data_IF_560093393643
#
_entry.id   IF_560093393643
#
_cell.length_a   1.000
_cell.length_b   1.000
_cell.length_c   1.000
_cell.angle_alpha   90.00
_cell.angle_beta   90.00
_cell.angle_gamma   90.00
#
_symmetry.space_group_name_H-M   'P 1'
#
loop_
_entity.id
_entity.type
_entity.pdbx_description
1 polymer ?
#
# COMPACT_ATOMS: atom_id res chain seq x y z
N UNK A 1 -8.64 -75.40 15.36
CA UNK A 1 -7.49 -75.80 16.31
C UNK A 1 -7.44 -74.18 17.21
N UNK A 2 -7.19 -73.40 17.56
CA UNK A 2 -7.61 -73.65 18.97
C UNK A 2 -8.16 -72.13 19.50
N UNK A 3 -8.77 -71.84 20.09
CA UNK A 3 -9.15 -70.72 21.14
C UNK A 3 -8.68 -71.36 22.48
N UNK A 4 -8.06 -69.96 23.20
CA UNK A 4 -8.82 -70.13 24.55
C UNK A 4 -8.71 -68.87 25.15
N UNK A 5 -9.95 -68.76 25.71
CA UNK A 5 -10.24 -68.80 26.92
C UNK A 5 -10.10 -67.46 28.10
N UNK A 6 -11.05 -66.38 28.22
CA UNK A 6 -10.89 -65.61 29.06
C UNK A 6 -11.03 -66.36 31.03
N UNK A 7 -10.60 -65.84 32.01
CA UNK A 7 -11.20 -66.19 32.76
C UNK A 7 -11.84 -65.14 33.89
N UNK A 8 -12.78 -65.33 34.40
CA UNK A 8 -14.03 -65.33 35.82
C UNK A 8 -13.84 -64.75 36.77
N UNK A 9 -14.56 -63.68 36.76
CA UNK A 9 -14.95 -63.00 38.17
C UNK A 9 -14.69 -63.61 39.51
N UNK A 10 -13.75 -62.67 40.63
CA UNK A 10 -14.64 -63.26 41.75
C UNK A 10 -14.35 -62.16 42.93
N UNK A 11 -15.00 -62.04 43.97
CA UNK A 11 -16.32 -61.18 44.32
C UNK A 11 -15.32 -60.61 46.09
N UNK A 12 -15.64 -59.82 47.00
CA UNK A 12 -15.77 -59.61 48.37
C UNK A 12 -14.52 -59.03 48.48
N UNK A 13 -14.91 -57.57 49.41
CA UNK A 13 -14.72 -57.82 50.53
C UNK A 13 -15.28 -56.17 51.26
N UNK A 14 -15.67 -56.32 52.23
CA UNK A 14 -16.34 -55.15 53.08
C UNK A 14 -15.09 -54.41 53.50
N UNK A 15 -15.25 -53.51 53.23
CA UNK A 15 -14.34 -52.17 54.81
C UNK A 15 -15.03 -51.27 54.78
N UNK A 16 -15.44 -50.82 56.25
CA UNK A 16 -15.53 -49.84 57.15
C UNK A 16 -15.22 -48.33 56.97
N UNK A 17 -15.94 -47.98 56.99
CA UNK A 17 -16.07 -45.90 56.51
C UNK A 17 -16.07 -45.58 57.98
N UNK A 18 -15.12 -44.74 58.60
CA UNK A 18 -14.63 -44.47 60.01
C UNK A 18 -14.76 -43.10 60.14
N UNK A 19 -16.02 -42.40 59.38
CA UNK A 19 -16.38 -40.81 59.79
C UNK A 19 -17.73 -40.88 59.80
N UNK A 20 -18.24 -41.30 60.87
CA UNK A 20 -19.46 -40.36 61.59
C UNK A 20 -19.35 -39.42 62.45
N UNK A 21 -20.07 -38.79 62.49
CA UNK A 21 -20.10 -37.13 63.53
C UNK A 21 -20.83 -37.52 64.51
N UNK A 22 -20.38 -37.08 65.72
CA UNK A 22 -21.19 -37.19 67.21
C UNK A 22 -22.45 -36.50 67.10
N UNK A 23 -23.47 -37.12 67.23
CA UNK A 23 -25.16 -36.75 67.84
C UNK A 23 -24.57 -35.42 68.76
N UNK A 24 -25.01 -34.39 68.55
CA UNK A 24 -25.51 -33.02 69.61
C UNK A 24 -26.98 -32.84 69.99
N UNK A 25 -27.28 -32.19 70.85
CA UNK A 25 -28.47 -32.75 71.12
C UNK A 25 -29.66 -31.42 70.71
N UNK A 26 -30.54 -31.81 70.74
CA UNK A 26 -32.22 -31.85 70.54
C UNK A 26 -32.23 -30.63 70.55
N UNK A 27 -31.91 -29.67 70.03
CA UNK A 27 -32.94 -27.93 70.13
C UNK A 27 -34.26 -27.87 69.81
N UNK A 28 -35.69 -27.78 70.79
CA UNK A 28 -37.03 -27.50 69.84
C UNK A 28 -36.78 -26.44 68.76
N UNK A 29 -38.01 -26.60 67.11
CA UNK A 29 -38.05 -25.51 67.32
C UNK A 29 -39.32 -24.20 67.66
N UNK A 30 -38.88 -23.17 67.85
CA UNK A 30 -39.34 -22.28 68.44
C UNK A 30 -40.28 -21.51 67.20
N UNK A 31 -41.67 -21.24 67.50
CA UNK A 31 -42.61 -21.04 65.95
C UNK A 31 -42.09 -19.55 65.93
N UNK A 32 -42.36 -19.60 64.45
CA UNK A 32 -41.75 -18.46 63.64
C UNK A 32 -42.76 -17.29 63.80
N UNK A 33 -41.90 -15.89 63.90
CA UNK A 33 -42.99 -14.82 63.98
C UNK A 33 -43.75 -14.60 63.11
N UNK A 34 -45.37 -14.19 63.28
CA UNK A 34 -46.22 -13.68 62.04
C UNK A 34 -45.65 -12.76 61.20
N UNK A 35 -45.38 -12.63 60.14
CA UNK A 35 -44.86 -12.21 59.06
C UNK A 35 -45.88 -10.98 58.64
N UNK A 36 -45.73 -9.85 59.13
CA UNK A 36 -46.35 -8.69 58.90
C UNK A 36 -46.51 -8.48 57.60
N UNK A 37 -47.70 -8.78 56.94
CA UNK A 37 -48.32 -8.68 55.76
C UNK A 37 -48.37 -7.20 55.31
N UNK A 38 -47.54 -6.55 54.75
CA UNK A 38 -47.22 -5.07 54.09
C UNK A 38 -46.59 -4.16 53.50
N UNK A 39 -45.14 -5.28 53.38
CA UNK A 39 -44.00 -4.56 52.96
C UNK A 39 -43.52 -4.90 51.48
N UNK A 40 -44.17 -6.10 50.81
CA UNK A 40 -43.33 -6.48 49.36
C UNK A 40 -44.55 -5.43 48.54
N UNK A 41 -45.90 -5.38 48.57
CA UNK A 41 -46.30 -3.78 47.61
C UNK A 41 -45.63 -2.76 47.41
N UNK A 42 -45.82 -1.96 48.47
CA UNK A 42 -44.66 -0.56 48.36
C UNK A 42 -43.02 -0.81 48.12
N UNK A 43 -42.65 -2.23 48.39
CA UNK A 43 -41.05 -2.32 47.78
C UNK A 43 -41.23 -2.57 46.12
N UNK A 44 -42.17 -3.28 45.54
CA UNK A 44 -42.35 -3.77 44.43
C UNK A 44 -42.65 -2.48 43.57
N UNK A 45 -43.50 -2.02 43.72
CA UNK A 45 -44.00 -0.44 42.91
C UNK A 45 -43.01 0.25 43.11
N UNK A 46 -41.97 0.84 43.87
CA UNK A 46 -41.56 1.74 43.98
C UNK A 46 -39.86 1.03 43.14
N UNK A 47 -39.87 -0.24 43.54
CA UNK A 47 -38.45 -0.68 42.51
C UNK A 47 -38.91 -0.90 41.11
N UNK A 48 -40.09 -0.54 40.67
CA UNK A 48 -40.92 -1.33 39.22
C UNK A 48 -40.57 0.17 39.10
N UNK A 49 -41.30 1.00 39.35
CA UNK A 49 -41.24 2.24 39.24
C UNK A 49 -39.43 3.55 38.49
N UNK A 50 -38.89 3.38 39.41
CA UNK A 50 -37.26 3.61 39.41
C UNK A 50 -36.96 3.36 38.27
N UNK A 51 -36.81 1.45 38.13
CA UNK A 51 -36.46 0.73 37.58
C UNK A 51 -37.40 0.91 35.82
N UNK A 52 -38.09 1.07 35.51
CA UNK A 52 -39.02 1.42 34.49
C UNK A 52 -38.78 3.31 33.80
N UNK A 53 -38.10 4.38 34.96
CA UNK A 53 -37.68 5.69 35.14
C UNK A 53 -36.18 5.63 34.80
N UNK A 54 -35.31 4.49 34.92
CA UNK A 54 -33.84 4.50 34.30
C UNK A 54 -33.81 4.36 33.38
N UNK A 55 -34.72 2.75 32.37
CA UNK A 55 -35.00 3.02 31.39
C UNK A 55 -34.88 3.59 30.57
N UNK A 56 -36.04 4.46 30.67
CA UNK A 56 -36.94 5.27 29.95
C UNK A 56 -35.77 6.37 29.59
N UNK A 57 -35.01 6.71 30.59
CA UNK A 57 -33.87 7.64 30.61
C UNK A 57 -32.89 7.23 29.82
N UNK A 58 -32.52 6.16 30.12
CA UNK A 58 -31.26 5.24 29.13
C UNK A 58 -31.71 5.09 27.61
N UNK A 59 -32.85 4.90 27.51
CA UNK A 59 -33.69 4.99 26.60
C UNK A 59 -33.57 6.23 25.16
N UNK A 60 -33.95 7.33 26.13
CA UNK A 60 -34.11 8.46 25.69
C UNK A 60 -32.62 8.78 25.62
N UNK A 61 -31.82 8.91 26.28
CA UNK A 61 -30.59 9.31 26.21
C UNK A 61 -29.49 8.83 24.97
N UNK A 62 -29.95 7.15 24.66
CA UNK A 62 -29.25 6.75 23.65
C UNK A 62 -30.04 7.17 22.63
N UNK A 63 -31.18 7.51 22.36
CA UNK A 63 -32.09 8.23 21.10
C UNK A 63 -31.68 9.55 20.63
N UNK A 64 -31.52 10.03 21.54
CA UNK A 64 -30.62 11.53 22.04
C UNK A 64 -29.09 11.42 21.31
N UNK A 65 -28.14 10.75 21.54
CA UNK A 65 -27.13 10.11 21.37
C UNK A 65 -26.79 9.78 20.34
N UNK A 66 -27.39 8.73 19.85
CA UNK A 66 -28.01 8.56 18.48
C UNK A 66 -28.64 9.52 17.71
N UNK A 67 -28.90 10.22 17.60
CA UNK A 67 -29.43 11.52 16.56
C UNK A 67 -28.32 12.48 16.67
N UNK A 68 -27.81 12.75 17.86
CA UNK A 68 -26.85 13.42 17.80
C UNK A 68 -25.45 12.77 16.80
N UNK A 69 -25.21 11.84 17.15
CA UNK A 69 -24.37 10.94 16.45
C UNK A 69 -24.14 10.84 15.21
N UNK A 70 -25.70 10.87 14.43
CA UNK A 70 -26.05 10.85 13.10
C UNK A 70 -26.03 12.59 12.42
N UNK A 71 -26.55 13.15 13.51
CA UNK A 71 -26.48 14.57 13.01
C UNK A 71 -24.70 15.40 12.57
N UNK A 72 -24.12 14.84 14.03
CA UNK A 72 -22.35 14.72 13.34
C UNK A 72 -22.28 14.08 12.36
N UNK A 73 -22.10 12.69 11.81
CA UNK A 73 -21.78 11.88 10.91
C UNK A 73 -22.25 12.68 9.41
N UNK A 74 -23.70 13.29 10.00
CA UNK A 74 -24.13 13.92 8.48
C UNK A 74 -23.25 15.20 8.15
N UNK A 75 -22.96 15.85 9.20
CA UNK A 75 -22.47 17.22 8.96
C UNK A 75 -20.89 16.96 8.63
N UNK A 76 -20.18 16.15 9.29
CA UNK A 76 -18.71 15.38 9.05
C UNK A 76 -18.58 14.56 7.35
N UNK A 77 -19.67 14.17 6.79
CA UNK A 77 -19.99 13.65 5.65
C UNK A 77 -20.27 14.57 4.36
N UNK A 78 -20.98 15.43 4.96
CA UNK A 78 -21.67 16.88 4.03
C UNK A 78 -20.31 18.25 4.21
N UNK A 79 -19.89 17.94 5.13
CA UNK A 79 -18.37 19.09 4.84
C UNK A 79 -17.36 17.88 4.05
N UNK A 80 -16.87 16.20 3.84
CA UNK A 80 -16.51 15.71 2.87
C UNK A 80 -16.92 16.01 1.26
N UNK A 81 -18.77 16.30 1.41
CA UNK A 81 -18.57 16.12 -0.02
C UNK A 81 -19.25 17.76 -0.45
N UNK A 82 -19.07 18.69 0.20
CA UNK A 82 -18.98 19.95 0.06
C UNK A 82 -17.61 20.37 -0.56
N UNK A 83 -16.74 19.84 -0.15
CA UNK A 83 -15.30 20.19 -0.30
C UNK A 83 -15.44 19.46 -2.09
N UNK A 84 -15.65 19.51 -2.54
CA UNK A 84 -16.22 19.02 -3.94
C UNK A 84 -14.56 19.85 -4.29
N UNK A 85 -13.85 18.81 -4.21
CA UNK A 85 -12.54 19.01 -5.35
C UNK A 85 -12.35 20.61 -5.64
N UNK A 86 -11.84 21.58 -4.75
CA UNK A 86 -10.97 22.18 -4.50
C UNK A 86 -9.50 21.37 -3.76
N UNK A 87 -8.89 21.61 -5.27
CA UNK A 87 -7.50 21.02 -4.62
C UNK A 87 -6.59 22.14 -3.88
N UNK A 88 -6.95 22.06 -2.50
CA UNK A 88 -5.83 22.68 -1.61
C UNK A 88 -4.99 22.57 -2.30
N UNK A 89 -3.28 23.82 -2.41
CA UNK A 89 -2.42 23.80 -2.69
C UNK A 89 -1.45 24.03 -1.43
N UNK A 90 -0.78 23.31 -0.88
CA UNK A 90 -0.13 23.91 0.02
C UNK A 90 1.36 23.79 -0.29
N UNK A 91 2.43 25.20 0.61
CA UNK A 91 3.57 25.39 0.13
C UNK A 91 4.60 24.36 0.71
N UNK A 92 5.59 24.51 -0.56
CA UNK A 92 6.69 23.78 0.01
C UNK A 92 7.72 24.29 -0.07
N UNK A 93 7.78 25.91 -0.74
CA UNK A 93 8.91 26.17 -0.69
C UNK A 93 8.73 27.99 -0.97
N UNK A 94 9.50 28.63 -0.48
CA UNK A 94 9.20 29.69 -1.34
C UNK A 94 8.27 30.81 -0.38
N UNK A 95 8.19 32.48 -1.30
CA UNK A 95 7.32 33.07 -0.49
C UNK A 95 5.79 32.63 -1.01
N UNK A 96 4.86 32.72 0.27
CA UNK A 96 3.72 32.86 0.34
C UNK A 96 2.75 34.29 -0.54
N UNK A 97 1.98 33.99 -1.91
CA UNK A 97 1.67 35.18 -2.61
C UNK A 97 2.78 35.46 -3.60
N UNK A 98 3.88 34.69 -3.92
CA UNK A 98 5.01 34.89 -4.80
C UNK A 98 3.78 35.04 -6.32
N UNK A 99 4.77 36.35 -7.27
CA UNK A 99 4.31 36.58 -8.18
C UNK A 99 4.81 35.05 -9.03
N UNK A 100 5.55 34.28 -9.16
CA UNK A 100 5.92 33.58 -9.95
C UNK A 100 5.69 32.01 -8.69
N UNK A 101 5.39 31.01 -9.96
CA UNK A 101 4.45 29.97 -9.21
C UNK A 101 4.96 28.12 -10.18
N UNK A 102 5.83 27.54 -9.38
CA UNK A 102 6.04 26.25 -9.41
C UNK A 102 5.74 24.92 -9.09
N UNK A 103 4.81 24.38 -9.46
CA UNK A 103 4.39 22.79 -9.24
C UNK A 103 4.68 21.93 -9.04
N UNK A 104 5.07 21.40 -7.40
CA UNK A 104 5.60 20.27 -7.21
C UNK A 104 4.95 19.05 -7.36
N UNK A 105 5.04 18.07 -7.88
CA UNK A 105 4.68 16.82 -7.74
C UNK A 105 5.53 15.74 -7.20
N UNK A 106 5.36 15.05 -6.28
CA UNK A 106 5.95 14.15 -5.64
C UNK A 106 5.77 12.70 -6.20
N UNK A 107 7.07 11.90 -6.79
CA UNK A 107 7.18 10.31 -7.37
C UNK A 107 8.19 10.00 -6.18
N UNK A 108 6.99 9.32 -5.12
CA UNK A 108 7.90 8.60 -4.35
C UNK A 108 7.59 6.64 -3.91
N UNK A 109 8.14 5.96 -2.86
CA UNK A 109 8.14 4.92 -2.94
C UNK A 109 7.65 4.38 -4.40
N UNK A 110 7.17 2.99 -4.82
CA UNK A 110 7.17 2.09 -5.83
C UNK A 110 6.06 2.82 -6.81
N UNK A 111 6.64 2.84 -7.71
CA UNK A 111 5.98 3.68 -8.79
C UNK A 111 5.13 2.34 -9.35
N UNK A 112 3.59 2.24 -9.19
CA UNK A 112 2.42 1.25 -9.92
C UNK A 112 1.81 2.04 -10.63
N UNK A 113 0.73 1.47 -11.79
CA UNK A 113 0.45 1.93 -12.89
C UNK A 113 -0.99 2.62 -12.47
N UNK A 114 -1.90 2.31 -11.54
CA UNK A 114 -2.95 3.12 -11.57
C UNK A 114 -3.45 2.35 -9.90
N UNK A 115 -4.30 3.44 -9.28
CA UNK A 115 -4.84 2.98 -8.39
C UNK A 115 -5.89 2.20 -8.17
N UNK A 116 -6.79 1.75 -9.10
CA UNK A 116 -7.90 0.93 -9.53
C UNK A 116 -7.96 -0.18 -8.46
N UNK A 117 -7.23 -0.85 -8.19
CA UNK A 117 -6.82 -2.08 -7.79
C UNK A 117 -7.26 -2.20 -6.19
N UNK A 118 -7.39 -1.39 -5.93
CA UNK A 118 -7.93 -1.24 -4.24
C UNK A 118 -6.86 -1.28 -3.09
N UNK A 119 -6.17 -0.48 -3.69
CA UNK A 119 -4.88 0.26 -2.10
C UNK A 119 -5.33 1.02 -1.70
N UNK A 120 -5.80 1.62 -0.70
CA UNK A 120 -6.54 2.34 -0.06
C UNK A 120 -5.55 2.12 1.04
N UNK A 121 -4.32 2.17 0.91
CA UNK A 121 -3.44 1.92 1.93
C UNK A 121 -2.01 1.92 1.28
N UNK A 122 -1.75 1.89 -0.14
CA UNK A 122 -0.55 1.85 -1.06
C UNK A 122 0.50 3.23 -0.85
N UNK A 123 1.23 3.42 -0.18
CA UNK A 123 2.17 4.64 0.01
C UNK A 123 2.96 4.57 -1.23
N UNK A 124 2.53 3.75 -2.29
CA UNK A 124 3.35 4.28 -3.83
C UNK A 124 2.87 5.32 -4.99
N UNK A 125 3.65 5.94 -5.36
CA UNK A 125 3.17 6.16 -7.02
C UNK A 125 2.42 5.94 -8.29
N UNK A 126 1.26 5.97 -8.10
CA UNK A 126 0.65 5.87 -9.85
C UNK A 126 0.65 6.75 -10.63
N UNK A 127 1.03 5.53 -11.71
CA UNK A 127 1.70 6.51 -13.00
C UNK A 127 1.05 7.26 -13.77
N UNK A 128 -0.45 6.84 -13.79
CA UNK A 128 -1.64 7.12 -14.42
C UNK A 128 -1.78 8.79 -13.30
N UNK A 129 -2.03 8.69 -12.30
CA UNK A 129 -2.13 10.17 -11.14
C UNK A 129 -1.37 10.93 -12.08
N UNK A 130 0.14 11.12 -11.85
CA UNK A 130 1.18 11.50 -12.17
C UNK A 130 0.91 12.04 -13.81
N UNK A 131 0.39 11.52 -14.08
CA UNK A 131 0.32 11.68 -16.05
C UNK A 131 -0.42 13.03 -15.75
N UNK A 132 -1.62 12.39 -15.21
CA UNK A 132 -2.82 13.23 -15.60
C UNK A 132 -2.84 14.14 -14.10
N UNK A 133 -2.24 14.71 -13.60
CA UNK A 133 -1.77 15.89 -12.74
C UNK A 133 -0.58 16.66 -14.21
N UNK A 134 -0.23 16.04 -14.86
CA UNK A 134 0.63 17.18 -15.89
C UNK A 134 -0.05 17.41 -16.95
N UNK A 135 -1.04 16.33 -17.39
CA UNK A 135 -1.59 16.56 -18.34
C UNK A 135 -2.71 18.01 -17.96
N UNK A 136 -3.36 18.23 -17.04
CA UNK A 136 -4.35 19.14 -16.12
C UNK A 136 -3.95 20.67 -16.09
N UNK A 137 -2.83 20.90 -16.09
CA UNK A 137 -1.91 21.89 -15.60
C UNK A 137 -1.91 22.51 -16.79
N UNK A 138 -2.12 24.04 -16.58
CA UNK A 138 -2.58 25.19 -17.55
C UNK A 138 -1.26 25.63 -17.71
N UNK A 139 -0.88 26.29 -19.37
CA UNK A 139 0.13 27.51 -19.45
C UNK A 139 0.00 28.83 -18.61
N UNK A 140 -1.53 29.08 -18.08
CA UNK A 140 -1.59 30.17 -17.04
C UNK A 140 -1.46 29.89 -15.76
N UNK A 141 -1.41 28.59 -15.95
CA UNK A 141 -1.35 28.36 -14.01
C UNK A 141 -0.11 28.40 -13.65
N UNK A 142 1.06 27.99 -14.11
CA UNK A 142 2.23 27.65 -13.60
C UNK A 142 3.19 28.11 -14.40
N UNK A 143 4.35 28.22 -14.14
CA UNK A 143 5.39 28.83 -14.71
C UNK A 143 6.65 27.72 -15.01
N UNK A 144 6.63 26.08 -14.61
CA UNK A 144 6.74 25.10 -14.51
C UNK A 144 6.65 24.39 -13.13
N UNK A 145 7.33 23.06 -13.31
CA UNK A 145 6.85 22.08 -13.06
C UNK A 145 8.37 21.63 -12.18
N UNK A 146 8.24 21.17 -11.23
CA UNK A 146 9.55 20.21 -10.49
C UNK A 146 9.03 19.40 -9.72
N UNK A 147 9.69 17.94 -10.21
CA UNK A 147 8.84 16.56 -9.70
C UNK A 147 10.21 16.62 -8.36
N UNK A 148 9.49 15.96 -7.25
CA UNK A 148 10.09 15.61 -5.88
C UNK A 148 10.65 13.85 -5.90
N UNK A 149 11.76 13.66 -6.04
CA UNK A 149 12.24 12.21 -6.32
C UNK A 149 12.50 11.26 -5.64
N UNK A 150 12.04 10.18 -4.94
CA UNK A 150 12.25 9.15 -3.86
C UNK A 150 12.02 7.97 -4.64
N UNK A 151 11.91 7.10 -5.51
CA UNK A 151 11.78 6.18 -6.03
C UNK A 151 12.94 4.65 -5.92
N UNK A 152 12.52 3.48 -5.74
CA UNK A 152 13.22 2.65 -6.31
C UNK A 152 12.69 2.00 -7.68
N UNK A 153 11.80 2.54 -8.74
CA UNK A 153 11.16 2.54 -9.34
C UNK A 153 9.96 1.63 -9.61
N UNK A 154 9.66 0.51 -10.12
CA UNK A 154 8.35 -0.42 -10.32
C UNK A 154 8.11 -0.76 -11.97
N UNK A 155 6.67 -0.41 -12.07
CA UNK A 155 5.94 -0.72 -13.25
C UNK A 155 6.63 -0.27 -14.58
N UNK A 156 6.84 -0.68 -15.57
CA UNK A 156 7.39 -0.30 -16.79
C UNK A 156 6.16 1.28 -17.22
N UNK A 157 4.76 0.29 -17.50
CA UNK A 157 3.77 1.10 -18.05
C UNK A 157 3.71 2.17 -16.92
N UNK A 158 3.96 2.42 -16.03
CA UNK A 158 3.94 3.45 -14.35
C UNK A 158 4.49 4.18 -15.31
N UNK A 159 6.11 3.69 -15.42
CA UNK A 159 6.71 4.78 -15.31
C UNK A 159 7.32 5.43 -16.62
N UNK A 160 6.76 4.74 -17.59
CA UNK A 160 6.69 5.21 -18.67
C UNK A 160 5.29 6.55 -19.36
N UNK A 161 4.01 6.22 -18.45
CA UNK A 161 3.38 7.05 -18.62
C UNK A 161 3.44 8.34 -18.01
N UNK A 162 4.28 8.67 -16.67
CA UNK A 162 5.29 9.61 -16.68
C UNK A 162 6.08 10.26 -17.07
N UNK A 163 7.21 9.61 -17.91
CA UNK A 163 7.54 10.06 -18.92
C UNK A 163 7.24 10.59 -20.16
N UNK A 164 6.50 10.01 -20.61
CA UNK A 164 5.29 10.53 -21.91
C UNK A 164 4.61 11.75 -21.27
N UNK A 165 3.96 11.83 -20.24
CA UNK A 165 3.46 13.45 -19.60
C UNK A 165 4.14 14.75 -19.71
N UNK A 166 5.35 13.67 -18.89
CA UNK A 166 6.50 14.91 -18.93
C UNK A 166 6.62 15.28 -20.49
N UNK A 167 6.62 14.96 -21.58
CA UNK A 167 7.31 15.12 -22.87
C UNK A 167 6.03 15.96 -22.95
N UNK A 168 4.50 15.16 -23.54
CA UNK A 168 3.26 16.06 -23.93
C UNK A 168 3.41 17.18 -22.70
N UNK A 169 3.72 17.30 -21.35
CA UNK A 169 3.27 18.92 -20.70
C UNK A 169 4.44 20.01 -21.39
N UNK A 170 5.75 19.52 -21.45
CA UNK A 170 6.65 19.89 -22.20
C UNK A 170 6.50 20.98 -23.61
N UNK A 171 6.02 20.14 -24.19
CA UNK A 171 5.39 20.45 -25.76
C UNK A 171 4.48 21.26 -26.19
N UNK A 172 3.22 21.00 -25.18
CA UNK A 172 2.19 22.16 -25.09
C UNK A 172 2.33 22.99 -24.49
N UNK A 173 2.99 23.14 -23.28
CA UNK A 173 3.16 24.32 -22.26
C UNK A 173 4.75 25.51 -22.84
N UNK A 174 5.64 24.53 -23.46
CA UNK A 174 7.07 25.03 -23.88
C UNK A 174 7.68 25.56 -22.22
N UNK A 175 7.28 25.14 -21.41
CA UNK A 175 7.27 25.39 -19.63
C UNK A 175 8.47 24.30 -19.21
N UNK A 176 9.50 24.48 -18.22
CA UNK A 176 10.35 23.37 -18.44
C UNK A 176 10.06 22.77 -17.08
N UNK A 177 10.20 21.43 -16.70
CA UNK A 177 9.96 20.31 -15.79
C UNK A 177 11.65 19.99 -15.45
N UNK A 178 11.94 20.16 -13.66
CA UNK A 178 13.10 19.81 -13.37
C UNK A 178 12.56 19.12 -12.31
N UNK A 179 13.96 18.10 -12.20
CA UNK A 179 13.92 16.85 -10.93
C UNK A 179 14.43 16.55 -9.87
N UNK A 180 14.63 16.86 -9.28
CA UNK A 180 15.19 16.53 -7.57
C UNK A 180 14.95 15.18 -7.32
N UNK A 181 16.00 14.28 -7.22
CA UNK A 181 16.37 13.81 -6.17
C UNK A 181 16.73 13.57 -5.03
N UNK A 182 16.10 13.21 -4.18
CA UNK A 182 15.82 13.32 -2.73
C UNK A 182 16.57 12.36 -1.95
N UNK A 183 16.13 11.07 -2.85
CA UNK A 183 17.17 9.62 -1.93
C UNK A 183 17.36 9.14 -2.97
N UNK A 184 16.54 8.17 -4.06
CA UNK A 184 17.07 7.61 -4.97
C UNK A 184 15.62 8.17 -6.35
N UNK A 185 16.71 7.53 -6.98
CA UNK A 185 15.67 7.86 -8.76
C UNK A 185 16.25 6.52 -9.36
N UNK A 186 15.79 5.15 -9.02
CA UNK A 186 16.50 3.68 -9.62
C UNK A 186 15.59 3.68 -10.72
N UNK A 187 15.94 2.71 -11.33
CA UNK A 187 15.24 1.85 -12.56
C UNK A 187 13.87 2.65 -12.94
N UNK A 188 12.55 2.08 -12.65
CA UNK A 188 11.70 2.89 -12.97
C UNK A 188 12.08 4.56 -13.09
N UNK A 189 12.20 5.08 -11.79
CA UNK A 189 12.82 6.58 -11.54
C UNK A 189 13.37 6.99 -12.94
N UNK A 190 14.70 6.52 -13.17
CA UNK A 190 15.41 6.90 -14.43
C UNK A 190 14.67 7.01 -15.11
N UNK A 191 13.62 5.90 -15.66
CA UNK A 191 12.84 5.67 -16.98
C UNK A 191 12.00 6.79 -16.97
N UNK A 192 11.26 6.90 -15.49
CA UNK A 192 9.90 8.43 -15.80
C UNK A 192 10.65 9.80 -15.50
N UNK A 193 11.85 9.84 -15.83
CA UNK A 193 12.36 11.00 -15.04
C UNK A 193 13.20 11.60 -16.44
N UNK A 194 13.65 10.36 -17.45
CA UNK A 194 14.45 10.59 -18.44
C UNK A 194 14.57 11.91 -19.20
N UNK A 195 13.15 12.45 -19.60
CA UNK A 195 12.67 13.44 -20.72
C UNK A 195 12.69 14.69 -19.88
N UNK A 196 13.27 14.74 -18.66
CA UNK A 196 12.34 16.17 -18.00
C UNK A 196 14.07 17.28 -19.02
N UNK A 197 13.70 18.01 -18.64
CA UNK A 197 15.35 19.19 -18.73
C UNK A 197 16.08 19.14 -17.84
N UNK A 198 15.67 19.04 -16.65
CA UNK A 198 17.01 18.44 -16.17
C UNK A 198 16.98 17.87 -14.71
N UNK A 199 17.37 17.03 -14.54
CA UNK A 199 18.08 16.24 -13.20
C UNK A 199 19.35 16.52 -12.27
N UNK A 200 18.78 16.29 -11.04
CA UNK A 200 19.49 17.47 -10.28
C UNK A 200 19.44 16.55 -8.70
N UNK A 201 20.60 16.04 -8.59
CA UNK A 201 21.02 15.13 -7.68
C UNK A 201 21.21 15.92 -5.83
N UNK A 202 20.14 14.97 -5.02
CA UNK A 202 20.67 15.52 -3.88
C UNK A 202 21.84 14.77 -3.36
N UNK A 203 22.46 15.57 -2.27
CA UNK A 203 23.88 14.99 -1.39
C UNK A 203 23.30 13.32 -0.80
N UNK A 204 24.04 12.78 -1.29
CA UNK A 204 23.74 10.90 -0.78
C UNK A 204 22.55 10.58 -1.57
N UNK A 205 21.93 11.33 -2.49
CA UNK A 205 20.95 10.01 -3.36
C UNK A 205 21.73 8.97 -4.61
N UNK A 206 20.96 8.36 -5.12
CA UNK A 206 21.21 7.22 -5.87
C UNK A 206 20.73 7.02 -7.10
N UNK A 207 21.50 7.14 -8.27
CA UNK A 207 20.38 6.81 -9.53
C UNK A 207 21.04 6.18 -10.59
N UNK A 208 20.75 5.05 -11.23
CA UNK A 208 21.06 4.30 -12.31
C UNK A 208 19.50 2.78 -12.37
N UNK A 209 20.35 1.98 -12.27
CA UNK A 209 19.46 0.26 -12.31
C UNK A 209 18.82 0.32 -13.61
N UNK A 210 19.49 0.68 -14.70
CA UNK A 210 18.76 0.52 -16.53
C UNK A 210 18.71 -0.76 -16.43
N UNK A 211 17.44 -1.18 -16.34
CA UNK A 211 17.10 -2.81 -16.70
C UNK A 211 15.96 -3.05 -16.49
N UNK A 212 15.39 -4.29 -17.01
CA UNK A 212 14.20 -4.44 -16.56
C UNK A 212 14.51 -6.30 -15.69
N UNK A 213 13.63 -6.44 -15.12
CA UNK A 213 13.61 -7.64 -14.34
C UNK A 213 11.76 -8.47 -14.10
N UNK A 214 11.95 -9.91 -14.58
CA UNK A 214 10.47 -10.20 -14.11
C UNK A 214 10.64 -11.15 -13.30
N UNK A 215 10.03 -11.41 -12.39
CA UNK A 215 10.46 -12.76 -10.93
C UNK A 215 10.14 -11.90 -10.00
N UNK A 216 10.41 -12.49 -8.57
CA UNK A 216 10.69 -14.35 -8.94
C UNK A 216 10.00 -15.07 -9.02
N UNK A 217 10.27 -16.34 -10.41
CA UNK A 217 9.25 -17.01 -10.47
C UNK A 217 9.87 -18.76 -9.66
N UNK A 218 9.22 -18.81 -8.72
CA UNK A 218 9.32 -20.10 -7.26
C UNK A 218 9.27 -21.23 -8.13
N UNK A 219 9.91 -21.66 -7.18
CA UNK A 219 10.00 -23.65 -7.93
C UNK A 219 10.10 -24.10 -6.69
N UNK A 220 9.25 -24.99 -6.70
CA UNK A 220 9.49 -25.79 -5.77
C UNK A 220 9.99 -27.70 -5.92
N UNK A 221 10.76 -28.36 -5.67
CA UNK A 221 11.39 -29.25 -5.81
C UNK A 221 11.11 -30.13 -4.29
N UNK A 222 11.30 -31.40 -4.58
CA UNK A 222 11.69 -32.09 -3.03
C UNK A 222 10.43 -31.28 -2.26
N UNK A 223 9.71 -31.18 -2.33
CA UNK A 223 8.88 -30.63 -1.27
C UNK A 223 8.31 -31.47 0.12
N UNK A 224 8.80 -31.49 0.79
CA UNK A 224 8.58 -31.83 2.55
C UNK A 224 7.38 -31.17 3.34
N UNK A 225 6.56 -31.73 3.69
CA UNK A 225 5.50 -30.88 4.32
C UNK A 225 5.89 -31.23 5.62
N UNK A 226 6.28 -30.01 6.61
CA UNK A 226 6.37 -30.57 7.83
C UNK A 226 5.08 -30.15 8.61
N UNK A 227 4.54 -31.30 9.73
CA UNK A 227 3.12 -31.00 10.21
C UNK A 227 2.38 -29.60 10.54
N UNK A 228 0.88 -29.83 11.09
CA UNK A 228 0.31 -28.64 11.40
C UNK A 228 0.83 -28.03 12.47
N UNK A 229 0.46 -26.87 12.77
CA UNK A 229 0.44 -26.12 13.65
C UNK A 229 -0.99 -25.98 13.83
N UNK A 230 -1.34 -24.85 15.33
CA UNK A 230 -2.48 -24.86 15.46
C UNK A 230 -2.84 -23.59 15.00
N UNK A 231 -2.21 -23.04 14.00
CA UNK A 231 -2.43 -21.64 13.41
C UNK A 231 -2.64 -21.98 11.89
N UNK A 232 -1.61 -22.88 11.57
CA UNK A 232 -1.67 -23.02 10.24
C UNK A 232 -1.65 -24.63 9.82
N UNK A 233 -2.87 -24.94 8.98
CA UNK A 233 -3.32 -26.17 8.48
C UNK A 233 -1.95 -26.78 7.64
N UNK A 234 -1.37 -27.98 8.03
CA UNK A 234 0.11 -28.67 6.94
C UNK A 234 -0.66 -29.66 6.66
N UNK A 235 -0.08 -30.01 5.46
CA UNK A 235 -0.20 -31.19 4.44
C UNK A 235 1.31 -31.91 4.67
N UNK A 236 0.75 -33.36 5.25
CA UNK A 236 2.10 -34.53 5.45
C UNK A 236 2.09 -35.16 4.30
N UNK A 237 2.53 -35.32 3.48
CA UNK A 237 2.49 -36.42 1.78
C UNK A 237 4.08 -37.16 1.97
N UNK A 238 3.84 -38.21 1.88
CA UNK A 238 5.41 -39.44 1.48
C UNK A 238 5.16 -39.43 0.41
N UNK A 239 4.77 -38.41 -0.77
CA UNK A 239 4.92 -38.63 -2.72
C UNK A 239 5.62 -37.36 -2.95
N UNK A 240 5.38 -36.31 -2.61
CA UNK A 240 5.45 -34.81 -2.36
C UNK A 240 4.28 -34.15 -3.37
N UNK A 241 4.47 -33.37 -2.96
CA UNK A 241 3.02 -31.99 -3.84
C UNK A 241 2.96 -31.61 -4.96
N UNK A 242 2.22 -32.37 -5.99
CA UNK A 242 2.16 -31.45 -7.25
C UNK A 242 0.86 -31.16 -7.58
N UNK A 243 0.58 -30.06 -8.48
CA UNK A 243 -0.20 -29.28 -8.48
C UNK A 243 -0.55 -29.60 -10.44
N UNK A 244 -1.51 -29.59 -10.86
CA UNK A 244 -2.32 -30.18 -12.05
C UNK A 244 -3.08 -29.40 -12.68
N UNK A 245 -2.75 -28.74 -13.74
CA UNK A 245 -3.89 -27.63 -14.56
C UNK A 245 -4.14 -28.31 -15.56
N UNK A 246 -5.44 -28.45 -15.76
CA UNK A 246 -6.48 -28.85 -17.26
C UNK A 246 -6.39 -27.78 -17.82
N UNK A 247 -5.63 -27.46 -19.02
CA UNK A 247 -5.81 -25.92 -19.91
C UNK A 247 -5.83 -26.42 -21.45
N UNK A 248 -6.64 -25.43 -22.24
CA UNK A 248 -6.32 -24.94 -23.47
C UNK A 248 -5.48 -23.79 -23.46
N UNK A 249 -4.27 -24.20 -24.32
CA UNK A 249 -3.23 -22.98 -24.98
C UNK A 249 -2.04 -23.39 -24.00
N UNK A 250 -1.10 -23.71 -25.04
CA UNK A 250 0.34 -23.73 -24.15
C UNK A 250 0.74 -22.40 -23.76
N UNK A 251 1.46 -23.08 -22.50
CA UNK A 251 1.93 -22.04 -21.34
C UNK A 251 0.78 -21.60 -20.32
N UNK A 252 -0.30 -22.12 -20.49
CA UNK A 252 -1.56 -21.57 -19.48
C UNK A 252 -0.60 -21.52 -17.97
N UNK A 253 -0.64 -22.84 -18.07
CA UNK A 253 0.34 -23.24 -16.32
C UNK A 253 1.41 -22.27 -16.48
N UNK A 254 2.09 -21.55 -16.87
CA UNK A 254 3.28 -20.93 -16.94
C UNK A 254 4.08 -20.80 -15.46
N UNK A 255 3.02 -20.48 -14.38
CA UNK A 255 3.06 -20.00 -12.84
C UNK A 255 3.13 -21.37 -12.13
N UNK A 256 2.96 -22.33 -12.66
CA UNK A 256 3.18 -23.76 -11.93
C UNK A 256 4.11 -23.73 -11.16
N UNK A 257 4.33 -23.90 -9.71
CA UNK A 257 5.66 -23.90 -9.29
C UNK A 257 6.20 -25.54 -9.19
N UNK A 258 5.39 -26.27 -8.93
CA UNK A 258 5.59 -27.35 -9.10
C UNK A 258 6.25 -28.08 -10.54
N UNK A 259 6.49 -27.31 -11.78
CA UNK A 259 7.57 -28.04 -12.89
C UNK A 259 8.05 -26.98 -13.06
N UNK A 260 9.39 -27.41 -13.61
CA UNK A 260 10.22 -26.32 -14.30
C UNK A 260 9.65 -25.44 -15.46
N UNK A 261 9.67 -24.73 -16.24
CA UNK A 261 9.45 -23.76 -17.61
C UNK A 261 10.35 -24.68 -18.43
N UNK A 262 9.33 -24.64 -19.46
CA UNK A 262 9.55 -25.34 -20.69
C UNK A 262 10.81 -24.08 -21.85
N UNK A 263 11.76 -24.95 -22.17
CA UNK A 263 12.89 -23.49 -23.21
C UNK A 263 12.11 -22.56 -23.95
N UNK A 264 10.79 -23.20 -24.50
CA UNK A 264 10.31 -22.29 -24.67
C UNK A 264 9.50 -20.84 -24.48
N UNK A 265 8.91 -21.11 -23.32
CA UNK A 265 7.99 -20.96 -22.40
C UNK A 265 9.70 -19.58 -21.54
N UNK A 266 10.84 -20.05 -21.35
CA UNK A 266 11.97 -19.13 -21.06
C UNK A 266 12.47 -18.13 -21.69
N UNK A 267 12.18 -18.65 -23.18
CA UNK A 267 12.55 -17.86 -24.25
C UNK A 267 11.44 -16.59 -24.64
N UNK A 268 10.01 -16.95 -24.64
CA UNK A 268 9.19 -15.76 -24.54
C UNK A 268 9.20 -15.15 -23.48
N UNK A 269 9.46 -15.49 -22.41
CA UNK A 269 9.67 -14.01 -21.06
C UNK A 269 10.85 -13.82 -21.13
N UNK A 270 12.16 -14.12 -21.87
CA UNK A 270 13.04 -13.46 -21.80
C UNK A 270 12.48 -12.34 -23.06
N UNK A 271 12.17 -12.53 -24.41
CA UNK A 271 11.93 -11.70 -25.22
C UNK A 271 11.12 -11.35 -24.73
N UNK A 272 10.02 -10.95 -23.70
CA UNK A 272 9.49 -9.88 -23.62
C UNK A 272 10.41 -8.81 -22.58
N UNK A 273 11.18 -9.42 -21.83
CA UNK A 273 12.02 -8.41 -20.70
C UNK A 273 13.12 -7.62 -22.25
N UNK A 274 13.86 -7.97 -23.01
CA UNK A 274 14.57 -8.03 -23.96
C UNK A 274 13.91 -6.50 -24.40
N UNK A 275 12.54 -6.72 -24.97
CA UNK A 275 11.29 -5.55 -26.16
C UNK A 275 11.55 -4.73 -25.07
N UNK A 276 11.52 -5.09 -23.64
CA UNK A 276 11.31 -4.04 -22.68
C UNK A 276 12.22 -2.99 -22.23
N UNK A 277 13.20 -3.54 -22.24
CA UNK A 277 14.74 -3.23 -21.82
C UNK A 277 15.24 -2.34 -22.57
N UNK A 278 14.88 -2.64 -24.32
CA UNK A 278 15.03 -1.68 -25.38
C UNK A 278 14.32 -0.78 -25.53
N UNK A 279 13.02 -0.50 -24.59
CA UNK A 279 12.67 0.56 -25.02
C UNK A 279 12.82 1.58 -24.18
N UNK A 280 13.11 1.02 -22.61
CA UNK A 280 13.51 1.77 -21.42
C UNK A 280 15.14 2.70 -22.19
N UNK A 281 16.17 1.31 -22.67
CA UNK A 281 17.11 2.01 -22.84
C UNK A 281 17.24 3.53 -23.81
N UNK A 282 16.07 3.31 -25.05
CA UNK A 282 15.91 4.12 -26.24
C UNK A 282 15.51 5.45 -25.13
N UNK A 283 14.52 5.73 -24.40
CA UNK A 283 13.97 6.38 -23.45
C UNK A 283 15.58 7.47 -22.61
N UNK A 284 15.43 6.42 -22.01
CA UNK A 284 17.07 7.34 -21.25
C UNK A 284 18.13 7.79 -22.45
N UNK A 285 18.30 6.91 -23.56
CA UNK A 285 19.24 7.52 -24.75
C UNK A 285 19.21 9.10 -24.87
N UNK A 286 17.72 8.71 -25.63
CA UNK A 286 17.15 9.78 -26.28
C UNK A 286 16.92 11.39 -25.02
N UNK A 287 16.41 11.23 -23.89
CA UNK A 287 16.05 12.25 -22.68
C UNK A 287 17.82 12.67 -22.07
N UNK A 288 18.57 11.88 -22.27
CA UNK A 288 19.50 12.26 -21.62
C UNK A 288 20.89 12.53 -22.40
N UNK A 289 20.59 12.17 -23.81
CA UNK A 289 21.34 12.33 -25.03
C UNK A 289 22.82 10.99 -25.12
N UNK A 290 22.69 9.99 -24.43
CA UNK A 290 23.29 9.14 -24.24
C UNK A 290 23.51 8.08 -25.55
N UNK A 291 24.55 7.89 -25.70
CA UNK A 291 24.40 6.26 -26.80
C UNK A 291 24.43 5.21 -25.76
N UNK A 292 23.06 4.71 -26.84
CA UNK A 292 22.62 3.05 -25.87
C UNK A 292 23.60 2.08 -25.84
N UNK A 293 24.79 2.35 -26.74
CA UNK A 293 25.71 1.05 -26.89
C UNK A 293 26.15 1.66 -25.03
N UNK A 294 26.44 2.80 -24.28
CA UNK A 294 27.51 3.35 -23.24
C UNK A 294 26.50 3.14 -22.28
N UNK A 295 24.78 3.11 -22.44
CA UNK A 295 23.97 2.34 -21.29
C UNK A 295 23.57 1.00 -20.99
N UNK A 296 23.88 -0.05 -21.97
CA UNK A 296 24.01 -1.10 -22.11
C UNK A 296 24.90 -1.76 -21.64
N UNK A 297 26.87 -1.39 -22.26
CA UNK A 297 27.81 -1.97 -21.87
C UNK A 297 28.78 -1.42 -20.64
N UNK A 298 28.48 -0.21 -20.51
CA UNK A 298 28.82 0.60 -19.22
C UNK A 298 27.99 0.85 -18.12
N UNK A 299 26.43 1.29 -18.32
CA UNK A 299 26.14 1.43 -17.33
C UNK A 299 25.61 0.73 -16.57
N UNK A 300 24.85 0.03 -17.58
CA UNK A 300 23.77 -1.53 -17.45
C UNK A 300 22.90 -1.52 -15.58
N UNK A 301 22.70 -1.85 -15.34
CA UNK A 301 21.60 -2.20 -13.75
C UNK A 301 22.79 -1.43 -12.74
N UNK A 302 23.81 -0.66 -12.94
CA UNK A 302 24.82 -0.02 -11.90
C UNK A 302 23.90 1.30 -11.35
N UNK A 303 24.12 1.17 -10.42
CA UNK A 303 23.65 2.05 -9.07
C UNK A 303 24.68 3.03 -8.95
N UNK A 304 24.78 4.28 -9.45
CA UNK A 304 25.71 5.26 -9.13
C UNK A 304 25.08 6.66 -7.86
N UNK A 305 26.51 7.14 -6.99
CA UNK A 305 25.97 8.04 -6.25
C UNK A 305 25.87 9.17 -7.15
N UNK A 306 25.39 10.58 -6.28
CA UNK A 306 25.32 11.87 -7.09
C UNK A 306 26.02 12.39 -7.79
N UNK A 307 27.64 12.29 -7.68
CA UNK A 307 28.59 12.99 -8.32
C UNK A 307 28.71 11.40 -9.46
N UNK A 308 28.75 10.19 -9.25
CA UNK A 308 28.74 9.74 -10.17
C UNK A 308 27.69 9.78 -11.48
N UNK A 309 26.68 9.99 -11.24
CA UNK A 309 25.19 10.06 -11.69
C UNK A 309 25.70 11.28 -12.66
N UNK A 310 26.37 12.04 -12.39
CA UNK A 310 26.45 13.63 -13.20
C UNK A 310 27.98 13.17 -14.38
N UNK A 311 28.77 12.58 -13.42
CA UNK A 311 29.44 12.37 -14.73
C UNK A 311 29.24 11.14 -15.89
N UNK A 312 28.61 10.43 -15.40
CA UNK A 312 27.65 9.53 -16.98
C UNK A 312 26.59 10.13 -17.36
N UNK A 313 26.04 11.03 -16.97
CA UNK A 313 25.33 12.02 -17.58
C UNK A 313 23.57 11.68 -17.39
N UNK A 314 23.51 10.56 -16.11
CA UNK A 314 22.73 10.51 -15.83
C UNK A 314 21.96 11.80 -14.72
N UNK A 315 22.88 12.61 -14.07
CA UNK A 315 22.07 13.43 -13.38
C UNK A 315 23.07 14.78 -14.39
N UNK A 316 22.06 16.07 -13.94
CA UNK A 316 23.01 17.49 -14.61
C UNK A 316 23.94 17.98 -13.83
N UNK A 317 23.64 18.16 -12.16
CA UNK A 317 24.20 18.75 -11.12
C UNK A 317 23.94 18.27 -10.14
N UNK A 318 24.76 18.15 -8.67
CA UNK A 318 24.64 17.94 -7.46
C UNK A 318 24.10 19.37 -7.07
N UNK A 319 23.03 20.01 -5.88
CA UNK A 319 22.59 20.54 -5.58
C UNK A 319 21.39 20.15 -4.21
N UNK A 320 21.80 20.88 -3.03
CA UNK A 320 20.70 20.74 -1.87
C UNK A 320 19.53 21.50 -2.19
N UNK A 321 18.61 20.82 -1.73
CA UNK A 321 17.00 21.43 -1.60
C UNK A 321 16.36 22.83 -2.12
N UNK A 322 17.50 23.25 -1.05
CA UNK A 322 16.81 25.06 -1.33
C UNK A 322 17.55 25.53 -2.60
N UNK A 323 19.05 25.38 -2.61
CA UNK A 323 19.43 25.97 -3.82
C UNK A 323 18.62 25.14 -5.30
N UNK A 324 18.15 23.58 -5.09
CA UNK A 324 17.36 23.19 -6.19
C UNK A 324 16.35 23.96 -6.49
N UNK A 325 15.73 24.44 -5.42
CA UNK A 325 14.05 25.36 -5.47
C UNK A 325 14.73 26.74 -6.23
N UNK A 326 15.62 27.16 -5.97
CA UNK A 326 16.36 29.18 -6.51
C UNK A 326 16.77 28.45 -7.92
N UNK A 327 17.40 27.28 -8.22
CA UNK A 327 17.65 27.14 -9.47
C UNK A 327 16.54 26.90 -10.62
N UNK A 328 15.91 25.70 -10.00
CA UNK A 328 14.29 25.94 -10.60
C UNK A 328 13.43 26.82 -11.02
N UNK A 329 13.17 28.17 -9.80
CA UNK A 329 13.14 29.08 -10.29
C UNK A 329 13.46 30.18 -11.54
N UNK A 330 14.94 30.23 -11.12
CA UNK A 330 15.87 30.92 -12.45
C UNK A 330 15.64 29.99 -13.28
N UNK A 331 16.10 29.01 -14.00
CA UNK A 331 15.59 28.23 -15.17
C UNK A 331 14.15 28.02 -15.66
N UNK A 332 13.05 28.39 -14.29
CA UNK A 332 12.00 28.79 -15.20
C UNK A 332 11.66 30.38 -15.53
N UNK A 333 13.10 30.98 -15.68
CA UNK A 333 13.11 32.82 -15.47
C UNK A 333 12.53 33.49 -14.40
N UNK A 334 12.02 32.90 -13.41
CA UNK A 334 11.77 33.90 -12.23
C UNK A 334 13.00 34.38 -10.94
N UNK A 335 12.30 34.97 -10.27
CA UNK A 335 13.26 35.59 -8.83
C UNK A 335 12.39 34.60 -7.73
N UNK A 336 14.20 33.93 -7.40
CA UNK A 336 14.05 32.97 -6.66
C UNK A 336 13.10 33.55 -5.47
N UNK A 337 13.19 34.87 -4.91
CA UNK A 337 12.73 35.56 -4.04
C UNK A 337 11.46 35.79 -4.18
N UNK A 338 10.67 36.12 -5.50
CA UNK A 338 9.55 35.90 -5.65
C UNK A 338 8.83 35.03 -6.27
N UNK A 339 9.11 33.62 -5.92
CA UNK A 339 8.80 32.36 -6.39
C UNK A 339 8.10 31.93 -5.04
N UNK A 340 7.07 30.84 -5.29
CA UNK A 340 6.36 29.88 -4.27
C UNK A 340 6.65 28.76 -5.54
N UNK A 341 6.91 27.41 -4.51
CA UNK A 341 6.62 25.98 -4.69
C UNK A 341 5.73 25.58 -4.13
N UNK A 342 4.21 25.15 -4.94
CA UNK A 342 2.99 24.66 -4.22
C UNK A 342 3.14 22.93 -4.87
N UNK A 343 2.41 22.22 -3.95
CA UNK A 343 1.91 21.23 -4.13
C UNK A 343 0.59 20.81 -3.92
N UNK A 344 -0.17 19.75 -4.86
CA UNK A 344 -1.56 19.19 -4.17
C UNK A 344 -1.46 18.61 -2.94
N UNK A 345 -2.27 19.40 -1.88
CA UNK A 345 -2.23 18.64 -0.45
C UNK A 345 -2.85 17.60 -0.35
N UNK A 346 -2.04 16.31 0.11
CA UNK A 346 -2.70 14.82 0.18
C UNK A 346 -3.85 14.57 1.30
N UNK A 347 -4.78 14.10 1.16
CA UNK A 347 -5.46 13.89 2.22
C UNK A 347 -4.94 13.13 2.87
N UNK A 348 -5.12 13.44 4.72
CA UNK A 348 -4.25 13.50 5.62
C UNK A 348 -5.53 13.00 6.93
N UNK A 349 -4.53 12.15 7.63
CA UNK A 349 -5.54 11.58 9.03
C UNK A 349 -6.86 10.65 8.67
N UNK A 350 -8.12 10.97 9.50
CA UNK A 350 -9.00 10.37 8.76
C UNK A 350 -9.44 10.35 7.97
N UNK A 351 -9.53 11.75 6.78
CA UNK A 351 -9.83 11.76 5.99
C UNK A 351 -10.03 10.71 5.09
N UNK A 352 -8.33 10.37 4.64
CA UNK A 352 -7.24 9.45 4.12
C UNK A 352 -8.68 7.79 4.68
N UNK A 353 -8.47 7.62 5.91
CA UNK A 353 -9.46 6.29 5.91
C UNK A 353 -10.64 6.40 5.81
N UNK A 354 -11.39 7.41 5.75
CA UNK A 354 -12.84 7.84 5.45
C UNK A 354 -13.14 7.55 4.15
N UNK A 355 -12.39 7.56 2.94
CA UNK A 355 -12.17 7.51 1.77
C UNK A 355 -12.32 9.15 0.97
N UNK A 356 -11.66 9.88 1.60
CA UNK A 356 -11.78 11.45 1.17
C UNK A 356 -10.74 11.19 -0.19
N UNK A 357 -10.96 11.38 -1.32
CA UNK A 357 -10.58 11.22 -2.81
C UNK A 357 -9.59 12.10 -2.70
N UNK A 358 -8.33 10.90 -3.09
CA UNK A 358 -7.17 11.32 -3.56
C UNK A 358 -7.30 12.79 -4.74
N UNK A 359 -6.47 14.36 -4.48
CA UNK A 359 -6.97 15.17 -5.70
C UNK A 359 -7.05 14.48 -7.17
N UNK A 360 -6.40 13.39 -7.33
CA UNK A 360 -6.08 12.39 -8.50
C UNK A 360 -6.45 10.99 -8.31
N UNK A 361 -7.61 10.38 -8.99
CA UNK A 361 -7.54 9.17 -8.40
C UNK A 361 -9.19 8.99 -8.07
N UNK A 362 -9.92 7.70 -8.47
CA UNK A 362 -10.94 7.39 -8.24
C UNK A 362 -11.10 6.61 -6.75
N UNK A 363 -11.78 7.54 -5.83
CA UNK A 363 -11.78 6.93 -4.73
C UNK A 363 -13.24 5.66 -4.70
N UNK A 364 -12.78 4.58 -3.68
CA UNK A 364 -13.86 3.41 -3.26
C UNK A 364 -15.00 3.77 -2.79
N UNK A 365 -15.80 4.07 -2.99
CA UNK A 365 -17.28 3.80 -2.30
C UNK A 365 -16.95 3.00 -0.96
N UNK A 366 -17.82 3.22 0.57
CA UNK A 366 -17.56 3.16 1.77
C UNK A 366 -17.75 1.28 1.60
N UNK A 367 -18.99 1.14 0.64
CA UNK A 367 -19.76 -0.27 0.50
C UNK A 367 -18.64 -1.20 -0.11
N UNK A 368 -17.16 -0.70 -0.42
CA UNK A 368 -16.33 -1.56 -0.74
C UNK A 368 -15.26 -2.38 -0.07
N UNK A 369 -16.06 -1.78 1.34
CA UNK A 369 -14.88 -2.14 2.86
C UNK A 369 -15.81 -3.20 3.38
N UNK A 370 -16.12 -4.17 2.42
CA UNK A 370 -16.22 -5.70 2.79
C UNK A 370 -14.83 -6.34 3.36
N UNK A 371 -14.67 -7.59 3.69
CA UNK A 371 -13.64 -8.05 3.87
C UNK A 371 -12.13 -8.75 2.96
N UNK A 372 -12.28 -8.26 1.79
CA UNK A 372 -11.14 -7.98 0.92
C UNK A 372 -10.36 -6.90 0.83
N UNK A 373 -10.70 -5.71 1.39
CA UNK A 373 -9.84 -4.16 1.31
C UNK A 373 -8.77 -4.40 1.57
N UNK A 374 -7.91 -5.09 2.37
CA UNK A 374 -6.13 -5.60 2.73
C UNK A 374 -5.77 -6.07 1.34
N UNK A 375 -6.31 -5.60 0.68
CA UNK A 375 -5.56 -6.50 -0.38
C UNK A 375 -4.46 -5.38 -0.82
N UNK A 376 -3.05 -5.09 -0.58
CA UNK A 376 -2.23 -3.95 -0.63
C UNK A 376 -2.09 -4.33 -2.42
N UNK A 377 -1.94 -3.27 -3.32
CA UNK A 377 -1.30 -3.26 -4.98
C UNK A 377 0.12 -3.93 -4.38
N UNK A 378 -0.14 -5.29 -5.08
CA UNK A 378 1.28 -6.22 -4.55
C UNK A 378 2.62 -6.06 -5.75
N UNK A 379 3.38 -5.67 -6.07
CA UNK A 379 4.64 -5.75 -6.86
C UNK A 379 4.65 -6.95 -7.60
N UNK A 380 4.34 -7.96 -7.10
CA UNK A 380 4.27 -9.34 -6.43
C UNK A 380 3.42 -10.19 -7.54
N UNK A 381 2.40 -9.81 -7.37
CA UNK A 381 0.80 -9.90 -8.29
C UNK A 381 1.26 -9.52 -9.49
N UNK A 382 2.13 -9.01 -10.19
CA UNK A 382 2.54 -8.62 -11.65
C UNK A 382 2.96 -9.28 -12.06
N UNK A 383 2.57 -10.03 -12.54
CA UNK A 383 3.00 -11.24 -13.98
C UNK A 383 3.97 -10.58 -15.33
N UNK A 384 3.90 -8.99 -15.34
CA UNK A 384 4.20 -8.50 -16.15
C UNK A 384 6.08 -8.02 -15.98
N UNK A 385 7.01 -7.56 -16.79
CA UNK A 385 8.62 -7.09 -16.56
C UNK A 385 7.97 -6.02 -15.91
N UNK A 386 8.99 -5.72 -14.93
CA UNK A 386 9.04 -4.46 -13.96
C UNK A 386 10.37 -3.59 -14.24
N UNK A 387 10.53 -2.64 -13.83
CA UNK A 387 11.73 -1.94 -13.65
C UNK A 387 11.52 -1.70 -12.05
N UNK A 388 12.39 -2.00 -11.54
CA UNK A 388 12.47 -2.33 -9.82
C UNK A 388 14.01 -2.64 -9.61
N UNK A 389 14.55 -1.78 -8.36
CA UNK A 389 16.21 -1.80 -8.14
C UNK A 389 15.71 -2.18 -6.70
N UNK A 390 15.99 -3.30 -6.63
CA UNK A 390 16.54 -3.62 -4.66
C UNK A 390 15.77 -5.23 -5.15
N UNK A 391 15.82 -5.72 -4.04
CA UNK A 391 14.89 -7.06 -3.31
C UNK A 391 14.26 -7.14 -3.29
N UNK A 392 13.53 -8.27 -4.25
CA UNK A 392 11.88 -8.50 -4.51
C UNK A 392 11.11 -9.12 -3.24
N UNK A 393 12.28 -10.12 -2.81
CA UNK A 393 11.67 -10.55 -1.72
C UNK A 393 11.68 -10.07 -0.19
N UNK A 394 12.18 -9.20 -0.23
CA UNK A 394 11.78 -8.18 0.72
C UNK A 394 10.57 -7.39 0.91
N UNK A 395 9.61 -7.21 -0.33
CA UNK A 395 8.60 -6.69 -0.63
C UNK A 395 7.64 -8.11 -0.98
N UNK A 396 7.85 -8.75 -1.53
CA UNK A 396 6.94 -10.18 -1.81
C UNK A 396 7.07 -11.29 -1.13
N UNK A 397 7.90 -11.15 0.09
CA UNK A 397 8.36 -12.15 1.25
C UNK A 397 7.11 -12.41 2.23
N UNK A 398 5.70 -12.18 2.26
CA UNK A 398 5.19 -12.26 3.23
C UNK A 398 3.47 -12.52 2.66
N UNK A 399 3.34 -13.01 1.53
CA UNK A 399 2.05 -13.76 0.70
C UNK A 399 2.33 -15.40 1.24
#
# INVERSE_FOLDING_TARGET
MTEPEQPKNESRESGINPYAPPSGPSIRPEAPPQAEKGGFKRGFGTGVGVGLGLMAGFVVLSIVGGLFALISLGMLLNSITKDGASTSLERVWGTEGASGNLRAIRISGTIMTDAADGALLSSGTYGYEVADQLDSLKTDQVDGVVLLVNTPGGTITGSKAIADAITRYRERTGKPVLVHVEGSSTSGGVYSTATANEIIADHGSMIGSIGVILGPLPRYKDVVATGSTLLQQGITTTGGISQEYITAGSGKDLNNPYRDLTEQERQRLQAMVDDDYEIFVAEVAAGRKLDPQSIRNELGAGIFSARQAVNVGLADAVMGRDEFFRHAATAAGLEPDKTVVERVAEPTGLSSLLGAKRAWGTSLPLSALGEKAVASADLCSVTAPIAYAGDLSGVCGNS
#
